data_IF_189088921597
#
_entry.id   IF_189088921597
#
_cell.length_a   1.000
_cell.length_b   1.000
_cell.length_c   1.000
_cell.angle_alpha   90.00
_cell.angle_beta   90.00
_cell.angle_gamma   90.00
#
_symmetry.space_group_name_H-M   'P 1'
#
loop_
_entity.id
_entity.type
_entity.pdbx_description
1 polymer ?
#
# COMPACT_ATOMS: atom_id res chain seq x y z
N UNK A 1 -31.39 35.39 -12.53
CA UNK A 1 -32.16 34.00 -12.02
C UNK A 1 -30.70 33.23 -12.23
N UNK A 2 -30.17 32.66 -11.31
CA UNK A 2 -29.05 31.76 -11.42
C UNK A 2 -29.58 30.20 -11.98
N UNK A 3 -28.93 29.44 -12.88
CA UNK A 3 -29.39 28.27 -13.30
C UNK A 3 -28.49 27.55 -12.33
N UNK A 4 -29.72 27.07 -11.23
CA UNK A 4 -28.82 25.93 -10.48
C UNK A 4 -29.38 24.69 -11.24
N UNK A 5 -28.27 24.07 -11.51
CA UNK A 5 -28.31 22.81 -12.52
C UNK A 5 -29.06 22.18 -11.19
N UNK A 6 -30.30 21.38 -11.38
CA UNK A 6 -30.44 20.43 -10.36
C UNK A 6 -29.57 19.47 -10.88
N UNK A 7 -28.78 19.26 -9.79
CA UNK A 7 -28.09 18.18 -9.25
C UNK A 7 -29.09 17.21 -9.53
N UNK A 8 -29.53 16.03 -9.78
CA UNK A 8 -29.96 14.55 -9.95
C UNK A 8 -29.77 14.32 -8.63
N UNK A 9 -30.57 14.11 -7.50
CA UNK A 9 -30.35 13.77 -6.31
C UNK A 9 -30.46 12.55 -6.48
N UNK A 10 -30.07 11.24 -7.49
CA UNK A 10 -30.27 10.22 -6.90
C UNK A 10 -30.69 9.59 -5.52
N UNK A 11 -31.94 9.23 -5.24
CA UNK A 11 -31.96 8.86 -3.91
C UNK A 11 -31.00 8.22 -3.15
N UNK A 12 -30.71 8.07 -1.79
CA UNK A 12 -30.09 7.21 -1.38
C UNK A 12 -30.50 6.33 -0.32
N UNK A 13 -31.59 6.32 -0.54
CA UNK A 13 -32.11 5.58 0.12
C UNK A 13 -33.67 5.05 -0.42
N UNK A 14 -33.63 3.90 -0.84
CA UNK A 14 -35.30 2.76 -1.24
C UNK A 14 -36.06 2.61 -0.10
N UNK A 15 -37.17 2.69 -0.56
CA UNK A 15 -38.39 1.75 0.34
C UNK A 15 -38.10 0.44 -0.13
N UNK A 16 -38.27 -0.81 0.80
CA UNK A 16 -37.96 -2.39 0.83
C UNK A 16 -39.31 -2.77 0.65
N UNK A 17 -40.49 -2.19 1.12
CA UNK A 17 -41.48 -2.73 1.01
C UNK A 17 -42.15 -2.53 -0.49
N UNK A 18 -42.76 -3.32 -0.60
CA UNK A 18 -43.65 -3.60 -2.23
C UNK A 18 -44.67 -2.60 -1.99
N UNK A 19 -44.79 -1.62 -2.97
CA UNK A 19 -46.28 -0.98 -3.07
C UNK A 19 -47.46 -1.61 -3.09
N UNK A 20 -48.19 -2.20 -2.58
CA UNK A 20 -49.63 -2.61 -2.65
C UNK A 20 -50.47 -1.69 -2.24
N UNK A 21 -52.17 -2.59 -2.56
CA UNK A 21 -53.23 -1.31 -2.38
C UNK A 21 -53.33 -0.04 -3.81
N UNK A 22 -53.53 0.80 -3.02
CA UNK A 22 -53.86 2.63 -4.15
C UNK A 22 -52.47 3.08 -3.49
N UNK A 23 -51.87 2.81 -3.30
CA UNK A 23 -50.08 3.50 -2.98
C UNK A 23 -49.47 3.99 -3.94
N UNK A 24 -48.48 4.93 -4.39
CA UNK A 24 -47.79 5.22 -5.31
C UNK A 24 -46.12 5.37 -4.79
N UNK A 25 -45.45 5.40 -5.53
CA UNK A 25 -43.85 5.95 -5.42
C UNK A 25 -44.34 7.26 -5.10
N UNK A 26 -43.35 8.13 -3.86
CA UNK A 26 -42.76 9.12 -3.49
C UNK A 26 -41.13 9.47 -3.25
N UNK A 27 -41.00 10.56 -3.75
CA UNK A 27 -39.83 11.49 -3.36
C UNK A 27 -39.97 12.35 -2.12
N UNK A 28 -39.16 12.23 -1.42
CA UNK A 28 -39.28 13.37 -0.02
C UNK A 28 -38.22 14.66 -0.86
N UNK A 29 -38.50 15.98 -1.04
CA UNK A 29 -38.14 16.62 -2.00
C UNK A 29 -36.74 17.45 -0.73
N UNK A 30 -36.88 16.91 0.25
CA UNK A 30 -36.03 17.68 1.26
C UNK A 30 -34.54 16.15 1.70
N UNK A 31 -34.90 15.01 1.72
CA UNK A 31 -33.75 14.04 2.15
C UNK A 31 -33.75 13.11 1.05
N UNK A 32 -34.59 13.50 0.03
CA UNK A 32 -34.13 12.67 -1.08
C UNK A 32 -34.59 11.10 -0.96
N UNK A 33 -34.95 10.72 -0.17
CA UNK A 33 -35.90 9.29 0.29
C UNK A 33 -37.10 8.98 -0.88
N UNK A 34 -36.93 7.69 -1.26
CA UNK A 34 -37.81 7.25 -1.64
C UNK A 34 -38.42 5.92 -1.55
N UNK A 35 -39.88 5.80 -1.65
CA UNK A 35 -40.62 4.96 -1.24
C UNK A 35 -41.86 5.19 -1.12
N UNK A 36 -43.40 4.35 -0.48
CA UNK A 36 -44.36 4.03 -0.47
C UNK A 36 -45.01 5.51 0.22
N UNK A 37 -46.42 6.26 -0.50
CA UNK A 37 -47.08 6.98 0.18
C UNK A 37 -48.00 6.62 1.51
N UNK A 38 -47.79 5.40 1.78
CA UNK A 38 -48.63 4.63 2.69
C UNK A 38 -47.75 5.20 4.43
N UNK A 39 -46.72 4.98 4.19
CA UNK A 39 -45.51 5.27 4.81
C UNK A 39 -45.85 7.17 5.63
N UNK A 40 -46.27 8.14 4.36
CA UNK A 40 -46.26 9.47 4.75
C UNK A 40 -47.53 9.76 5.88
N UNK A 41 -47.39 11.03 6.26
CA UNK A 41 -48.25 11.85 7.19
C UNK A 41 -49.60 11.68 6.11
N UNK A 42 -50.54 11.91 6.73
CA UNK A 42 -52.03 12.23 5.78
C UNK A 42 -51.69 13.79 5.13
N UNK A 43 -51.05 14.71 5.54
CA UNK A 43 -50.25 15.60 4.73
C UNK A 43 -49.43 15.83 3.81
N UNK A 44 -48.92 14.36 3.44
CA UNK A 44 -47.73 13.80 2.53
C UNK A 44 -46.45 14.17 3.12
N UNK A 45 -46.47 14.43 3.70
CA UNK A 45 -44.62 14.48 5.35
C UNK A 45 -44.22 13.50 4.96
N UNK A 46 -42.69 13.04 4.65
CA UNK A 46 -41.48 12.85 5.23
C UNK A 46 -41.68 12.28 6.34
N UNK A 47 -41.56 11.36 7.55
CA UNK A 47 -41.32 10.92 8.82
C UNK A 47 -39.87 10.40 8.98
N UNK A 48 -39.32 10.04 8.36
CA UNK A 48 -37.49 8.98 8.78
C UNK A 48 -37.06 9.62 9.27
N UNK A 49 -36.69 9.22 10.28
CA UNK A 49 -35.42 9.23 11.26
C UNK A 49 -34.26 10.39 10.27
N UNK A 50 -33.95 10.83 10.31
CA UNK A 50 -32.67 11.29 10.39
C UNK A 50 -31.67 11.76 11.16
N UNK A 51 -31.28 10.71 11.81
CA UNK A 51 -29.91 11.05 13.00
C UNK A 51 -31.05 11.04 14.55
N UNK A 52 -31.16 11.78 15.45
CA UNK A 52 -32.22 12.13 16.39
C UNK A 52 -33.44 12.95 16.31
N UNK A 53 -33.41 13.40 14.61
CA UNK A 53 -34.74 14.04 14.35
C UNK A 53 -35.47 13.05 13.26
N UNK A 54 -36.65 13.49 12.95
CA UNK A 54 -37.64 12.99 11.86
C UNK A 54 -37.62 14.03 10.50
N UNK A 55 -37.02 13.45 9.51
CA UNK A 55 -37.72 14.54 7.92
C UNK A 55 -39.00 14.63 8.32
N UNK A 56 -39.19 16.18 7.97
CA UNK A 56 -40.90 16.47 7.37
C UNK A 56 -40.73 17.20 6.24
N UNK A 57 -39.77 16.82 5.39
CA UNK A 57 -40.20 17.55 4.00
C UNK A 57 -41.11 17.15 3.71
N UNK A 58 -41.82 17.58 2.63
CA UNK A 58 -42.74 17.19 1.94
C UNK A 58 -42.09 15.97 0.56
N UNK A 59 -43.14 15.43 0.45
CA UNK A 59 -43.26 13.84 -0.51
C UNK A 59 -44.28 13.99 -1.67
N UNK A 60 -43.45 14.26 -3.20
CA UNK A 60 -44.43 14.11 -4.13
C UNK A 60 -44.27 12.58 -4.62
N UNK A 61 -45.28 13.13 -5.56
CA UNK A 61 -45.61 11.25 -6.54
C UNK A 61 -44.35 11.57 -7.42
N UNK A 62 -43.78 10.36 -7.69
CA UNK A 62 -42.46 10.17 -8.07
C UNK A 62 -43.13 9.81 -10.17
N UNK A 63 -42.70 10.65 -11.01
CA UNK A 63 -43.30 10.42 -12.24
C UNK A 63 -42.67 9.83 -12.98
N UNK A 64 -42.88 9.19 -14.46
CA UNK A 64 -41.93 7.44 -14.74
C UNK A 64 -41.24 8.46 -15.20
N UNK A 65 -40.45 9.28 -16.00
CA UNK A 65 -39.53 10.31 -16.02
C UNK A 65 -38.33 10.20 -15.12
N UNK A 66 -38.90 10.49 -14.23
CA UNK A 66 -37.97 10.29 -12.71
C UNK A 66 -37.53 9.26 -12.28
N UNK A 67 -38.80 8.07 -12.25
CA UNK A 67 -38.52 6.76 -11.82
C UNK A 67 -37.13 5.80 -12.83
N UNK A 68 -37.88 6.21 -13.84
CA UNK A 68 -36.66 5.66 -15.14
C UNK A 68 -35.21 6.06 -14.36
N UNK A 69 -35.01 7.91 -14.49
CA UNK A 69 -33.82 8.15 -14.10
C UNK A 69 -33.17 7.78 -12.70
N UNK A 70 -34.06 7.29 -11.79
CA UNK A 70 -33.57 6.68 -10.26
C UNK A 70 -32.98 5.33 -10.69
N UNK A 71 -33.89 4.31 -11.55
CA UNK A 71 -33.51 3.40 -12.17
C UNK A 71 -32.57 3.11 -12.59
N UNK A 72 -31.93 3.84 -13.88
CA UNK A 72 -30.57 3.72 -14.44
C UNK A 72 -29.79 4.35 -13.83
N UNK A 73 -29.83 5.07 -13.16
CA UNK A 73 -28.68 5.78 -11.86
C UNK A 73 -28.39 4.63 -10.75
N UNK A 74 -28.77 3.59 -10.12
CA UNK A 74 -29.14 3.09 -9.88
C UNK A 74 -28.15 1.52 -10.07
N UNK A 75 -28.67 1.21 -11.14
CA UNK A 75 -27.92 0.44 -12.23
C UNK A 75 -26.27 0.23 -12.40
N UNK A 76 -26.27 1.77 -12.74
CA UNK A 76 -24.88 2.53 -12.86
C UNK A 76 -24.19 1.97 -12.13
N UNK A 77 -24.63 2.32 -10.43
CA UNK A 77 -24.15 2.26 -9.30
C UNK A 77 -23.70 1.30 -9.36
N UNK A 78 -24.83 0.19 -8.92
CA UNK A 78 -24.37 -1.25 -8.81
C UNK A 78 -23.20 -1.99 -10.17
N UNK A 79 -23.52 -1.43 -11.47
CA UNK A 79 -22.31 -1.80 -11.98
C UNK A 79 -20.98 -1.29 -11.60
N UNK A 80 -20.74 -0.09 -11.16
CA UNK A 80 -19.64 0.46 -10.42
C UNK A 80 -19.42 -0.54 -9.07
N UNK A 81 -19.89 -0.82 -8.51
CA UNK A 81 -19.88 -1.60 -7.33
C UNK A 81 -19.27 -2.52 -7.61
N UNK A 82 -19.80 -3.46 -8.85
CA UNK A 82 -19.69 -4.64 -9.01
C UNK A 82 -18.13 -4.86 -9.63
N UNK A 83 -17.94 -3.99 -9.95
CA UNK A 83 -16.31 -3.82 -10.86
C UNK A 83 -15.36 -3.61 -9.86
N UNK A 84 -15.97 -2.50 -8.79
CA UNK A 84 -15.08 -1.94 -7.57
C UNK A 84 -14.34 -3.71 -7.40
N UNK A 85 -15.52 -4.24 -6.62
CA UNK A 85 -15.63 -5.48 -6.11
C UNK A 85 -14.74 -6.58 -6.51
N UNK A 86 -14.95 -6.97 -7.94
CA UNK A 86 -13.83 -7.39 -8.69
C UNK A 86 -12.76 -7.30 -8.71
N UNK A 87 -12.28 -6.29 -9.07
CA UNK A 87 -11.00 -5.62 -8.70
C UNK A 87 -10.29 -5.90 -7.16
N UNK A 88 -11.23 -5.76 -6.44
CA UNK A 88 -10.54 -5.83 -4.70
C UNK A 88 -10.27 -7.81 -4.63
N UNK A 89 -11.11 -8.39 -5.53
CA UNK A 89 -11.15 -10.13 -5.28
C UNK A 89 -9.79 -10.27 -6.38
N UNK A 90 -9.29 -9.64 -7.79
CA UNK A 90 -8.00 -9.84 -8.13
C UNK A 90 -6.92 -9.06 -7.61
N UNK A 91 -7.51 -8.18 -6.66
CA UNK A 91 -5.93 -7.70 -5.77
C UNK A 91 -5.63 -8.94 -4.98
N UNK A 92 -6.98 -9.21 -4.26
CA UNK A 92 -6.36 -9.95 -3.10
C UNK A 92 -6.08 -11.33 -3.34
N UNK A 93 -6.48 -12.15 -4.83
CA UNK A 93 -5.31 -13.02 -5.55
C UNK A 93 -3.91 -12.86 -5.87
N UNK A 94 -3.92 -11.50 -6.11
CA UNK A 94 -2.57 -11.28 -6.19
C UNK A 94 -1.15 -11.42 -5.21
N UNK A 95 -1.93 -10.83 -3.75
CA UNK A 95 -1.84 -10.31 -2.98
C UNK A 95 -1.04 -12.18 -2.23
N UNK A 96 -2.12 -12.88 -2.34
CA UNK A 96 -2.24 -14.22 -2.35
C UNK A 96 -0.86 -15.10 -2.48
N UNK A 97 -0.68 -14.85 -4.32
CA UNK A 97 0.23 -14.93 -4.65
C UNK A 97 1.46 -14.48 -4.49
N UNK A 98 1.54 -13.34 -3.86
CA UNK A 98 2.66 -12.61 -2.76
C UNK A 98 3.39 -13.21 -2.02
N UNK A 99 2.17 -13.87 -1.12
CA UNK A 99 2.72 -14.57 0.11
C UNK A 99 3.26 -16.23 0.26
N UNK A 100 2.93 -16.43 -1.27
CA UNK A 100 2.67 -17.73 -1.38
C UNK A 100 4.42 -18.02 -1.95
N UNK A 101 4.54 -16.82 -2.47
CA UNK A 101 6.06 -16.91 -3.00
C UNK A 101 7.14 -16.53 -2.05
N UNK A 102 6.72 -15.83 -0.91
CA UNK A 102 7.53 -15.50 0.21
C UNK A 102 7.72 -16.62 1.31
N UNK A 103 6.95 -17.35 1.02
CA UNK A 103 6.78 -18.18 1.99
C UNK A 103 7.78 -19.40 1.28
N UNK A 104 7.69 -19.64 0.32
CA UNK A 104 8.57 -20.13 -0.56
C UNK A 104 10.19 -20.43 -0.26
N UNK A 105 10.19 -18.61 -0.44
CA UNK A 105 11.74 -17.97 -0.11
C UNK A 105 11.90 -17.82 0.96
N UNK A 106 11.05 -18.03 2.63
CA UNK A 106 11.55 -18.20 3.68
C UNK A 106 11.90 -19.57 4.02
N UNK A 107 11.64 -20.78 3.49
CA UNK A 107 11.57 -21.87 3.44
C UNK A 107 13.30 -22.58 2.86
N UNK A 108 13.39 -21.65 1.50
CA UNK A 108 14.95 -21.78 1.12
C UNK A 108 16.17 -20.51 2.65
N UNK A 109 15.44 -19.63 2.82
CA UNK A 109 16.23 -19.30 3.67
C UNK A 109 16.39 -20.27 4.80
N UNK A 110 15.97 -20.37 5.29
CA UNK A 110 15.72 -21.78 6.99
C UNK A 110 16.50 -22.77 6.35
N UNK A 111 16.22 -23.64 5.51
CA UNK A 111 16.89 -24.49 4.81
C UNK A 111 18.36 -24.67 4.17
N UNK A 112 18.75 -23.65 3.67
CA UNK A 112 20.29 -22.75 3.83
C UNK A 112 20.97 -22.24 5.08
N UNK A 113 20.11 -22.11 5.92
CA UNK A 113 20.62 -21.86 7.37
C UNK A 113 21.06 -23.12 7.94
N UNK A 114 19.96 -23.95 8.15
CA UNK A 114 20.38 -25.45 8.65
C UNK A 114 21.65 -26.08 8.14
N UNK A 115 22.08 -26.05 6.61
CA UNK A 115 22.85 -26.46 6.01
C UNK A 115 24.10 -25.53 6.81
N UNK A 116 24.26 -24.35 6.43
CA UNK A 116 24.93 -23.83 6.99
C UNK A 116 25.68 -24.02 8.74
N UNK A 117 24.13 -24.21 9.27
CA UNK A 117 24.78 -24.28 10.67
C UNK A 117 25.72 -26.08 10.95
N UNK A 118 25.00 -26.89 10.74
CA UNK A 118 25.46 -28.45 9.96
C UNK A 118 26.80 -28.10 9.53
N UNK A 119 27.17 -27.35 8.27
CA UNK A 119 28.70 -27.35 7.86
C UNK A 119 29.31 -26.77 8.67
N UNK A 120 28.94 -25.56 9.82
CA UNK A 120 29.92 -25.14 10.79
C UNK A 120 29.92 -25.46 12.47
N UNK A 121 28.73 -26.26 12.34
CA UNK A 121 29.29 -26.57 13.98
C UNK A 121 30.22 -28.08 14.03
N UNK A 122 31.37 -27.92 14.17
CA UNK A 122 32.62 -28.75 14.39
C UNK A 122 32.17 -30.04 15.21
N UNK A 123 30.94 -29.99 15.89
CA UNK A 123 30.45 -31.56 16.42
C UNK A 123 29.75 -32.55 15.84
N UNK A 124 29.22 -32.19 14.40
CA UNK A 124 28.45 -32.31 13.59
C UNK A 124 29.24 -33.87 12.36
N UNK A 125 28.89 -34.70 11.84
CA UNK A 125 29.34 -35.39 11.04
C UNK A 125 30.10 -34.50 10.02
N UNK A 126 28.81 -33.92 9.54
CA UNK A 126 29.48 -32.77 8.50
C UNK A 126 30.17 -31.92 8.41
N UNK A 127 30.45 -30.82 9.66
CA UNK A 127 31.01 -29.99 9.51
C UNK A 127 32.25 -30.40 10.08
N UNK A 128 32.75 -31.94 11.01
CA UNK A 128 33.95 -32.58 10.95
C UNK A 128 34.53 -32.41 9.82
N UNK A 129 34.08 -33.00 8.13
CA UNK A 129 34.65 -33.56 7.30
C UNK A 129 35.02 -32.01 6.38
N UNK A 130 33.93 -31.35 6.78
CA UNK A 130 34.76 -29.35 6.19
C UNK A 130 35.32 -29.11 7.07
N UNK A 131 35.74 -29.13 8.17
CA UNK A 131 36.63 -29.05 8.59
C UNK A 131 38.10 -29.74 8.46
N UNK A 132 38.08 -31.25 8.24
CA UNK A 132 38.97 -32.02 7.60
C UNK A 132 39.82 -31.39 6.17
N UNK A 133 38.59 -31.14 5.78
CA UNK A 133 39.15 -30.32 4.09
C UNK A 133 39.64 -29.08 4.44
N UNK A 134 39.18 -28.53 4.68
CA UNK A 134 39.50 -27.22 5.20
C UNK A 134 41.34 -27.22 5.84
N UNK A 135 41.36 -27.70 6.90
CA UNK A 135 42.89 -28.41 7.35
C UNK A 135 43.79 -28.81 6.16
N UNK A 136 43.26 -29.72 5.27
CA UNK A 136 43.80 -30.12 4.45
C UNK A 136 44.41 -29.38 2.98
N UNK A 137 43.61 -28.49 2.83
CA UNK A 137 43.30 -27.51 1.76
C UNK A 137 44.97 -26.48 2.35
N UNK A 138 44.55 -25.96 3.72
CA UNK A 138 45.32 -24.87 4.03
C UNK A 138 46.74 -25.33 3.98
N UNK A 139 47.15 -26.29 3.92
CA UNK A 139 48.41 -27.39 3.96
C UNK A 139 49.28 -26.66 2.99
N UNK A 140 48.38 -26.23 1.72
CA UNK A 140 48.67 -26.45 0.54
C UNK A 140 48.61 -25.09 -0.51
N UNK A 141 48.24 -23.87 0.96
CA UNK A 141 48.19 -22.35 1.14
C UNK A 141 49.71 -22.00 1.04
N UNK A 142 50.14 -21.71 -0.02
CA UNK A 142 51.88 -21.10 -0.06
C UNK A 142 51.82 -19.19 0.95
N UNK A 143 52.26 -19.93 1.91
CA UNK A 143 53.02 -18.07 2.31
C UNK A 143 51.51 -16.85 3.18
N UNK A 144 51.83 -16.22 4.24
CA UNK A 144 50.80 -15.75 5.29
C UNK A 144 49.73 -14.51 4.49
N UNK A 145 48.75 -14.38 4.84
CA UNK A 145 47.80 -13.00 4.08
C UNK A 145 49.23 -11.83 3.32
N UNK A 146 49.37 -11.59 2.22
CA UNK A 146 49.92 -10.75 1.90
C UNK A 146 49.06 -9.76 2.61
N UNK A 147 49.70 -8.75 3.34
CA UNK A 147 48.67 -7.52 3.60
C UNK A 147 47.93 -6.75 2.66
N UNK A 148 46.64 -6.40 2.55
CA UNK A 148 45.27 -6.08 2.11
C UNK A 148 45.12 -4.66 1.24
N UNK A 149 47.18 -4.54 0.22
CA UNK A 149 47.08 -3.57 -0.30
C UNK A 149 46.25 -3.35 -1.92
N UNK A 150 45.73 -4.56 -2.56
CA UNK A 150 45.52 -4.52 -3.79
C UNK A 150 44.08 -4.77 -3.93
N UNK A 151 43.40 -5.28 -2.78
CA UNK A 151 41.66 -5.50 -2.93
C UNK A 151 40.76 -3.90 -2.83
N UNK A 152 41.58 -3.03 -2.20
CA UNK A 152 40.74 -1.63 -2.08
C UNK A 152 40.43 -1.24 -3.12
N UNK A 153 41.61 -1.16 -3.88
CA UNK A 153 41.41 -0.91 -5.13
C UNK A 153 40.46 -1.17 -6.64
N UNK A 154 39.48 -2.46 -6.17
CA UNK A 154 38.41 -3.01 -6.52
C UNK A 154 37.05 -2.27 -6.09
N UNK A 155 36.86 -2.02 -4.72
CA UNK A 155 35.83 -1.15 -4.20
C UNK A 155 35.47 0.21 -3.89
N UNK A 156 36.61 0.86 -4.02
CA UNK A 156 36.69 2.21 -3.67
C UNK A 156 35.72 3.14 -4.44
N UNK A 157 35.13 2.54 -5.29
CA UNK A 157 34.25 3.70 -6.38
C UNK A 157 32.80 3.85 -5.44
N UNK A 158 32.39 2.92 -4.44
CA UNK A 158 31.10 3.36 -3.63
C UNK A 158 31.20 3.63 -2.48
N UNK A 159 32.44 3.98 -1.90
CA UNK A 159 32.62 5.24 -0.50
C UNK A 159 31.98 6.50 -0.45
N UNK A 160 31.06 6.72 0.40
CA UNK A 160 30.11 8.15 0.41
C UNK A 160 31.59 8.74 1.41
N UNK A 161 31.27 9.94 1.02
CA UNK A 161 33.04 10.70 1.59
C UNK A 161 32.22 10.87 3.48
N UNK A 162 32.96 10.88 4.74
CA UNK A 162 32.65 11.33 5.68
C UNK A 162 31.74 12.89 5.67
N UNK A 163 31.04 13.18 6.57
CA UNK A 163 29.91 14.50 7.01
C UNK A 163 30.70 15.43 7.21
N UNK A 164 30.16 16.49 7.34
CA UNK A 164 30.75 17.41 7.63
C UNK A 164 31.57 18.01 8.84
N UNK A 165 31.29 17.08 10.10
CA UNK A 165 31.91 16.89 10.94
C UNK A 165 32.52 15.44 11.24
N UNK A 166 32.94 14.88 9.91
CA UNK A 166 33.73 13.33 10.02
C UNK A 166 33.39 12.54 10.04
N UNK A 167 31.98 12.18 10.50
CA UNK A 167 31.27 10.65 10.65
C UNK A 167 31.53 9.99 9.99
N UNK A 168 31.84 9.27 9.72
CA UNK A 168 31.98 7.99 8.42
C UNK A 168 31.00 6.93 8.45
N UNK A 169 30.16 6.97 9.59
CA UNK A 169 28.53 6.30 9.51
C UNK A 169 27.30 7.25 8.73
N UNK A 170 28.03 7.12 7.35
CA UNK A 170 26.75 7.60 6.01
C UNK A 170 26.54 6.86 4.66
N UNK A 171 25.34 7.16 4.95
CA UNK A 171 24.42 6.18 4.05
C UNK A 171 23.48 6.73 2.55
N UNK A 172 23.06 6.11 2.12
CA UNK A 172 22.19 6.64 1.02
C UNK A 172 21.33 6.07 0.55
N UNK A 173 20.30 5.82 0.67
CA UNK A 173 18.67 5.49 0.40
C UNK A 173 17.72 6.47 0.30
N UNK A 174 16.84 5.76 -0.57
CA UNK A 174 15.35 5.96 -0.66
C UNK A 174 15.36 7.73 -1.54
N UNK A 175 16.56 7.62 -2.21
CA UNK A 175 16.67 9.23 -2.70
C UNK A 175 17.30 10.44 -1.97
N UNK A 176 17.76 9.75 -0.09
CA UNK A 176 17.90 10.23 0.65
C UNK A 176 19.80 9.93 1.20
N UNK A 177 20.78 10.65 1.17
CA UNK A 177 21.87 10.43 1.59
C UNK A 177 22.05 11.49 3.05
N UNK A 178 22.54 10.73 4.17
CA UNK A 178 22.06 11.17 4.97
C UNK A 178 23.45 10.80 6.40
N UNK A 179 24.12 11.48 7.36
CA UNK A 179 24.69 10.99 8.33
C UNK A 179 24.11 10.09 9.51
N UNK A 180 24.48 9.23 10.20
CA UNK A 180 23.74 8.21 11.28
C UNK A 180 23.78 9.18 12.40
N UNK A 181 24.90 9.97 12.63
CA UNK A 181 25.90 10.49 13.89
C UNK A 181 25.21 11.92 14.16
N UNK A 182 24.71 12.54 13.04
CA UNK A 182 24.21 14.25 12.71
C UNK A 182 22.93 14.34 12.22
N UNK A 183 22.38 15.11 12.08
CA UNK A 183 21.31 15.53 11.17
C UNK A 183 21.55 16.12 10.11
N UNK A 184 22.93 16.00 9.11
CA UNK A 184 23.17 16.45 8.22
C UNK A 184 22.52 15.31 6.76
N UNK A 185 21.94 15.81 5.91
CA UNK A 185 21.00 14.83 5.00
C UNK A 185 20.80 15.89 3.62
N UNK A 186 21.06 15.57 2.51
CA UNK A 186 20.76 15.34 1.17
C UNK A 186 19.68 14.77 0.33
N UNK A 187 18.83 15.56 -0.20
CA UNK A 187 17.38 14.97 -0.34
C UNK A 187 17.23 15.21 -2.39
N UNK A 188 17.29 13.90 -3.39
CA UNK A 188 17.55 13.44 -4.69
C UNK A 188 16.20 13.41 -4.84
N UNK A 189 15.98 13.30 -5.95
CA UNK A 189 15.09 12.03 -6.91
C UNK A 189 15.36 10.66 -7.39
N UNK A 190 16.43 9.96 -6.50
CA UNK A 190 17.18 8.85 -6.73
C UNK A 190 18.42 8.82 -5.80
N UNK A 191 17.93 7.29 -5.32
CA UNK A 191 19.89 7.40 -4.19
C UNK A 191 20.87 7.11 -4.64
N UNK A 192 21.08 7.30 -6.17
CA UNK A 192 22.32 7.66 -6.82
C UNK A 192 22.75 8.80 -7.35
N UNK A 193 21.56 9.60 -7.53
CA UNK A 193 21.42 11.16 -7.29
C UNK A 193 21.82 11.80 -5.89
N UNK A 194 21.29 11.04 -5.00
CA UNK A 194 21.88 11.32 -3.47
C UNK A 194 23.07 11.00 -2.97
N UNK A 195 23.54 9.95 -3.63
CA UNK A 195 25.14 9.73 -3.22
C UNK A 195 26.08 10.83 -3.98
N UNK A 196 25.79 11.10 -5.29
CA UNK A 196 26.65 11.83 -6.26
C UNK A 196 26.74 13.10 -5.57
N UNK A 197 25.56 13.61 -4.92
CA UNK A 197 25.42 14.85 -4.51
C UNK A 197 25.82 14.83 -2.82
N UNK A 198 25.89 14.00 -2.45
CA UNK A 198 26.39 13.72 -1.07
C UNK A 198 28.11 13.91 -1.75
N UNK A 199 28.94 13.03 -2.05
CA UNK A 199 30.18 13.12 -2.75
C UNK A 199 30.78 14.11 -2.84
N UNK A 200 29.92 14.68 -4.34
CA UNK A 200 30.12 16.34 -4.15
C UNK A 200 30.49 17.66 -3.30
N UNK A 201 29.84 17.36 -2.82
CA UNK A 201 29.51 18.60 -1.43
C UNK A 201 30.25 17.88 -0.19
N UNK A 202 31.03 17.08 -0.07
CA UNK A 202 31.56 16.41 1.18
C UNK A 202 33.00 15.72 -0.16
N UNK A 203 34.09 17.02 -0.45
CA UNK A 203 34.89 16.08 -1.14
C UNK A 203 36.24 15.28 -0.29
N UNK A 204 36.69 14.70 -0.77
CA UNK A 204 37.31 13.37 0.63
C UNK A 204 38.62 14.71 0.40
N UNK A 205 39.01 15.02 1.65
CA UNK A 205 40.04 15.74 2.43
C UNK A 205 41.36 14.63 2.21
N UNK A 206 42.13 15.27 1.01
CA UNK A 206 43.63 14.81 1.20
C UNK A 206 44.58 14.62 2.00
N UNK A 207 44.77 13.19 2.18
CA UNK A 207 45.66 12.63 3.50
C UNK A 207 47.34 13.12 3.32
#
# INVERSE_FOLDING_TARGET
>A
MSNVEKMVRIPLYLGQEPLVGRHYAVECTLCGWVGSSEVLTDDCQCTRDVGDRLCLGDADEIGTERLLEIVQAMDRRHGDSQQAYQRLIEQTNETEQYLDKASELLGEIVQSGQTYSECTDKSSATGLRVAAVLGYVAQFQSVPPHTDEDEEARDDNWRMNPCQQGHRDVGASGGVAYCCQCDEKITAASTQKAFEQWNASHPAQPV
#
